data_IF_502253973146
#
_entry.id   IF_502253973146
#
_cell.length_a   1.000
_cell.length_b   1.000
_cell.length_c   1.000
_cell.angle_alpha   90.00
_cell.angle_beta   90.00
_cell.angle_gamma   90.00
#
_symmetry.space_group_name_H-M   'P 1'
#
loop_
_entity.id
_entity.type
_entity.pdbx_description
1 polymer ?
#
# COMPACT_ATOMS: atom_id res chain seq x y z
N UNK A 1 83.83 93.77 -54.57
CA UNK A 1 82.39 94.20 -53.47
C UNK A 1 82.16 92.72 -52.25
N UNK A 2 82.93 91.73 -52.53
CA UNK A 2 82.75 90.42 -51.33
C UNK A 2 83.43 90.19 -50.87
N UNK A 3 84.74 90.69 -50.57
CA UNK A 3 85.92 90.43 -49.67
C UNK A 3 86.02 90.12 -47.95
N UNK A 4 84.89 91.87 -48.09
CA UNK A 4 84.65 92.59 -46.20
C UNK A 4 83.77 91.45 -45.31
N UNK A 5 82.69 91.07 -46.38
CA UNK A 5 81.49 90.91 -45.31
C UNK A 5 81.85 89.08 -45.10
N UNK A 6 82.81 88.45 -45.62
CA UNK A 6 82.70 87.52 -44.68
C UNK A 6 83.64 87.08 -43.99
N UNK A 7 84.73 88.03 -43.17
CA UNK A 7 85.55 87.55 -42.18
C UNK A 7 84.75 88.09 -41.08
N UNK A 8 83.98 88.81 -40.83
CA UNK A 8 82.86 89.48 -39.95
C UNK A 8 82.56 88.41 -39.37
N UNK A 9 81.90 87.44 -40.75
CA UNK A 9 80.49 86.63 -40.08
C UNK A 9 81.59 84.79 -39.54
N UNK A 10 82.74 84.73 -39.72
CA UNK A 10 83.64 83.54 -38.92
C UNK A 10 84.25 84.13 -37.83
N UNK A 11 84.26 85.56 -37.45
CA UNK A 11 84.58 85.85 -36.21
C UNK A 11 84.04 85.54 -35.35
N UNK A 12 82.67 86.22 -35.79
CA UNK A 12 81.40 86.07 -35.06
C UNK A 12 81.29 84.49 -34.30
N UNK A 13 81.08 83.50 -35.52
CA UNK A 13 80.69 82.49 -35.06
C UNK A 13 82.13 81.86 -34.39
N UNK A 14 82.69 82.22 -34.49
CA UNK A 14 83.87 81.84 -33.68
C UNK A 14 84.08 82.28 -32.22
N UNK A 15 83.57 83.85 -31.78
CA UNK A 15 83.25 84.02 -30.51
C UNK A 15 81.88 83.23 -30.16
N UNK A 16 81.20 83.42 -30.64
CA UNK A 16 80.12 82.13 -30.17
C UNK A 16 80.19 81.08 -29.72
N UNK A 17 80.96 80.15 -30.88
CA UNK A 17 81.08 78.62 -30.06
C UNK A 17 82.04 78.82 -28.70
N UNK A 18 83.10 79.57 -29.41
CA UNK A 18 83.95 79.86 -27.62
C UNK A 18 82.92 79.82 -26.34
N UNK A 19 82.15 81.34 -26.54
CA UNK A 19 81.35 81.81 -25.45
C UNK A 19 80.02 80.35 -24.92
N UNK A 20 79.99 79.46 -25.87
CA UNK A 20 79.29 78.35 -25.86
C UNK A 20 79.73 76.95 -25.04
N UNK A 21 81.24 77.11 -25.43
CA UNK A 21 82.17 75.77 -25.18
C UNK A 21 82.51 76.28 -23.19
N UNK A 22 82.33 77.25 -22.96
CA UNK A 22 83.01 77.94 -21.39
C UNK A 22 81.50 78.00 -20.70
N UNK A 23 80.42 78.07 -20.96
CA UNK A 23 79.40 77.85 -20.12
C UNK A 23 78.82 76.52 -19.89
N UNK A 24 79.56 75.12 -20.26
CA UNK A 24 79.24 74.51 -20.03
C UNK A 24 80.12 73.15 -18.89
N UNK A 25 81.09 73.23 -18.97
CA UNK A 25 82.24 72.94 -17.94
C UNK A 25 82.86 73.46 -16.60
N UNK A 26 82.28 74.16 -16.29
CA UNK A 26 82.43 74.43 -14.78
C UNK A 26 82.93 73.50 -13.77
N UNK A 27 84.27 72.95 -13.49
CA UNK A 27 84.82 72.35 -12.16
C UNK A 27 84.26 72.76 -10.97
N UNK A 28 82.45 72.60 -10.91
CA UNK A 28 82.37 72.90 -9.38
C UNK A 28 82.39 71.65 -8.76
N UNK A 29 82.85 71.59 -7.65
CA UNK A 29 83.36 70.50 -6.82
C UNK A 29 82.51 69.81 -6.06
N UNK A 30 82.67 68.31 -5.53
CA UNK A 30 82.28 67.35 -4.91
C UNK A 30 81.05 67.56 -4.50
N UNK A 31 79.82 68.69 -4.22
CA UNK A 31 78.86 68.95 -3.44
C UNK A 31 77.07 68.02 -3.93
N UNK A 32 77.62 67.66 -5.46
CA UNK A 32 76.33 66.68 -6.04
C UNK A 32 76.61 65.24 -6.30
N UNK A 33 77.75 64.86 -6.15
CA UNK A 33 78.30 63.38 -5.96
C UNK A 33 77.70 63.25 -4.32
N UNK A 34 78.53 63.90 -3.69
CA UNK A 34 78.24 64.02 -2.17
C UNK A 34 76.35 63.90 -1.97
N UNK A 35 75.47 64.96 -2.17
CA UNK A 35 74.14 64.63 -1.92
C UNK A 35 73.66 63.66 -2.84
N UNK A 36 73.84 62.70 -3.91
CA UNK A 36 73.76 61.53 -4.66
C UNK A 36 74.18 60.76 -3.41
N UNK A 37 74.97 60.62 -2.94
CA UNK A 37 75.66 59.69 -1.86
C UNK A 37 74.81 59.44 -0.90
N UNK A 38 74.63 60.58 -0.11
CA UNK A 38 73.81 60.68 0.95
C UNK A 38 72.36 60.53 0.42
N UNK A 39 71.40 61.04 -0.60
CA UNK A 39 70.35 60.27 -0.75
C UNK A 39 70.28 59.29 -0.80
N UNK A 40 71.34 58.07 -1.66
CA UNK A 40 71.34 56.65 -1.76
C UNK A 40 71.28 55.96 -0.26
N UNK A 41 71.92 56.31 0.25
CA UNK A 41 72.50 55.94 1.82
C UNK A 41 71.14 56.20 2.31
N UNK A 42 70.72 57.70 2.17
CA UNK A 42 69.03 57.15 3.12
C UNK A 42 68.26 56.67 2.80
N UNK A 43 67.81 56.53 1.17
CA UNK A 43 67.13 55.53 0.60
C UNK A 43 67.29 54.58 1.13
N UNK A 44 68.69 53.28 1.21
CA UNK A 44 68.68 52.16 1.59
C UNK A 44 68.41 52.00 2.88
N UNK A 45 68.88 52.97 3.99
CA UNK A 45 68.42 52.93 5.14
C UNK A 45 67.12 53.24 5.74
N UNK A 46 66.39 53.97 5.09
CA UNK A 46 64.75 53.39 4.60
C UNK A 46 63.98 52.33 4.09
N UNK A 47 64.76 52.20 3.26
CA UNK A 47 64.30 50.73 3.03
C UNK A 47 64.58 49.42 3.76
N UNK A 48 65.91 49.41 4.63
CA UNK A 48 66.08 48.29 5.33
C UNK A 48 65.01 48.21 6.59
N UNK A 49 65.06 49.71 6.91
CA UNK A 49 63.57 50.10 7.80
C UNK A 49 62.18 49.17 7.65
N UNK A 50 62.08 49.92 6.53
CA UNK A 50 60.18 48.99 6.20
C UNK A 50 61.00 47.85 6.00
N UNK A 51 61.90 46.98 5.19
CA UNK A 51 61.52 45.86 5.02
C UNK A 51 61.70 44.74 6.52
N UNK A 52 62.72 45.44 7.36
CA UNK A 52 62.09 44.78 8.96
C UNK A 52 61.04 45.13 9.33
N UNK A 53 60.36 46.07 9.12
CA UNK A 53 59.08 46.21 9.81
C UNK A 53 57.96 45.54 8.86
N UNK A 54 57.89 45.30 7.75
CA UNK A 54 57.08 44.19 6.83
C UNK A 54 57.42 42.77 7.46
N UNK A 55 58.95 42.24 7.22
CA UNK A 55 59.19 40.97 7.97
C UNK A 55 58.53 40.57 8.87
N UNK A 56 58.50 41.56 10.25
CA UNK A 56 57.38 41.48 11.14
C UNK A 56 55.92 41.10 10.96
N UNK A 57 55.88 41.89 10.08
CA UNK A 57 54.55 42.31 9.68
C UNK A 57 53.90 40.57 9.06
N UNK A 58 54.73 40.16 8.09
CA UNK A 58 54.26 39.02 7.22
C UNK A 58 54.41 37.92 8.35
N UNK A 59 55.40 37.84 9.64
CA UNK A 59 55.67 36.80 10.50
C UNK A 59 54.22 36.96 11.33
N UNK A 60 53.49 37.68 11.77
CA UNK A 60 52.43 37.46 12.41
C UNK A 60 51.12 37.42 11.52
N UNK A 61 51.23 37.42 10.39
CA UNK A 61 50.19 37.15 9.29
C UNK A 61 50.32 35.64 9.19
N UNK A 62 51.44 35.23 9.12
CA UNK A 62 51.53 33.66 8.68
C UNK A 62 50.71 33.28 10.14
N UNK A 63 51.13 33.76 11.00
CA UNK A 63 50.75 32.77 12.48
C UNK A 63 49.65 32.56 12.62
N UNK A 64 48.72 34.36 12.42
CA UNK A 64 47.51 34.09 12.72
C UNK A 64 46.76 33.33 11.16
N UNK A 65 47.34 33.15 10.04
CA UNK A 65 46.88 32.51 8.78
C UNK A 65 46.79 31.19 9.41
N UNK A 66 47.52 30.56 9.75
CA UNK A 66 47.58 29.37 10.54
C UNK A 66 47.63 28.96 11.60
N UNK A 67 46.72 29.54 12.35
CA UNK A 67 45.74 29.13 13.76
C UNK A 67 44.41 29.73 12.85
N UNK A 68 43.63 30.19 11.77
CA UNK A 68 42.80 29.66 10.59
C UNK A 68 42.65 28.66 10.26
N UNK A 69 43.38 28.48 9.33
CA UNK A 69 43.75 26.98 8.96
C UNK A 69 43.41 25.84 9.82
N UNK A 70 44.23 26.17 11.07
CA UNK A 70 43.38 24.94 12.06
C UNK A 70 42.14 24.89 12.76
N UNK A 71 41.54 25.92 12.77
CA UNK A 71 40.43 26.43 13.16
C UNK A 71 38.92 26.44 12.26
N UNK A 72 39.56 26.26 10.72
CA UNK A 72 38.87 25.94 9.66
C UNK A 72 38.64 24.44 9.68
N UNK A 73 39.95 23.61 9.80
CA UNK A 73 39.90 22.10 9.41
C UNK A 73 39.27 21.38 10.40
N UNK A 74 39.24 21.64 12.03
CA UNK A 74 38.45 21.67 12.86
C UNK A 74 37.04 22.15 12.86
N UNK A 75 36.45 22.40 11.99
CA UNK A 75 35.01 23.30 11.74
C UNK A 75 34.63 21.89 10.74
N UNK A 76 35.43 21.47 9.91
CA UNK A 76 35.15 20.75 8.53
C UNK A 76 35.02 19.36 9.46
N UNK A 77 36.05 19.21 9.40
CA UNK A 77 35.90 17.76 10.40
C UNK A 77 34.85 17.72 11.11
N UNK A 78 34.13 18.40 12.33
CA UNK A 78 33.14 18.68 12.69
C UNK A 78 31.67 18.46 11.92
N UNK A 79 31.51 18.90 10.66
CA UNK A 79 30.86 18.96 10.00
C UNK A 79 30.81 17.81 8.91
N UNK A 80 31.69 17.37 8.74
CA UNK A 80 31.97 15.81 8.18
C UNK A 80 31.36 14.78 8.86
N UNK A 81 31.84 14.93 10.05
CA UNK A 81 31.47 14.02 11.26
C UNK A 81 29.91 14.74 11.88
N UNK A 82 29.05 15.53 11.53
CA UNK A 82 28.04 15.83 11.35
C UNK A 82 26.70 15.06 10.53
N UNK A 83 27.17 15.10 9.16
CA UNK A 83 26.82 14.93 8.01
C UNK A 83 26.83 13.21 7.83
N UNK A 84 28.22 13.09 8.56
CA UNK A 84 28.35 10.96 8.74
C UNK A 84 27.02 10.93 9.92
N UNK A 85 26.77 11.44 10.76
CA UNK A 85 25.80 10.86 11.89
C UNK A 85 24.50 11.16 11.58
N UNK A 86 24.19 12.39 10.26
CA UNK A 86 22.56 12.43 10.16
C UNK A 86 22.50 11.16 9.37
N UNK A 87 23.52 10.45 8.28
CA UNK A 87 23.34 9.89 6.95
C UNK A 87 23.19 8.55 7.66
N UNK A 88 23.76 8.47 8.70
CA UNK A 88 23.94 6.69 9.49
C UNK A 88 22.47 7.10 10.17
N UNK A 89 21.98 8.60 10.97
CA UNK A 89 20.49 8.41 11.49
C UNK A 89 19.22 8.17 10.15
N UNK A 90 19.36 8.51 9.51
CA UNK A 90 18.55 8.06 8.20
C UNK A 90 18.32 6.93 7.70
N UNK A 91 19.37 6.33 7.48
CA UNK A 91 19.69 4.72 6.94
C UNK A 91 19.12 3.64 8.30
N UNK A 92 18.88 4.27 9.55
CA UNK A 92 18.70 3.81 10.86
C UNK A 92 16.91 3.53 10.77
N UNK A 93 16.43 4.92 10.59
CA UNK A 93 15.07 5.09 10.07
C UNK A 93 14.56 4.65 9.15
N UNK A 94 15.13 4.38 7.69
CA UNK A 94 14.63 3.84 6.49
C UNK A 94 14.60 2.74 6.98
N UNK A 95 15.86 2.02 7.40
CA UNK A 95 15.70 0.30 7.49
C UNK A 95 14.49 0.00 8.63
N UNK A 96 14.08 0.45 9.82
CA UNK A 96 13.15 0.55 10.56
C UNK A 96 11.67 0.28 9.92
N UNK A 97 11.13 1.51 9.16
CA UNK A 97 10.39 1.52 8.17
C UNK A 97 10.10 0.33 7.18
N UNK A 98 11.14 0.27 6.63
CA UNK A 98 11.11 -0.74 5.92
C UNK A 98 10.96 -2.29 6.74
N UNK A 99 11.46 -2.60 7.69
CA UNK A 99 10.93 -3.61 8.46
C UNK A 99 9.09 -3.77 8.92
N UNK A 100 9.13 -2.72 9.48
CA UNK A 100 7.27 -2.31 9.35
C UNK A 100 6.83 -2.65 8.60
N UNK A 101 6.95 -1.99 7.13
CA UNK A 101 6.60 -2.12 5.80
C UNK A 101 5.95 -3.55 5.70
N UNK A 102 7.04 -4.55 5.75
CA UNK A 102 7.38 -5.54 5.43
C UNK A 102 6.20 -6.84 6.99
N UNK A 103 6.27 -5.96 7.81
CA UNK A 103 5.49 -6.82 8.95
C UNK A 103 4.26 -6.42 8.81
N UNK A 104 3.52 -5.80 8.15
CA UNK A 104 2.48 -4.98 7.86
C UNK A 104 1.60 -5.60 6.75
N UNK A 105 3.02 -5.99 5.19
CA UNK A 105 2.53 -6.63 4.12
C UNK A 105 2.19 -7.96 4.57
N UNK A 106 3.11 -8.97 5.53
CA UNK A 106 2.76 -10.12 6.10
C UNK A 106 2.04 -10.45 6.25
N UNK A 107 1.41 -9.63 7.68
CA UNK A 107 -0.07 -9.61 8.44
C UNK A 107 -1.14 -9.23 6.98
N UNK A 108 -0.94 -7.93 6.34
CA UNK A 108 -2.08 -8.09 5.08
C UNK A 108 -2.76 -9.65 4.54
N UNK A 109 -1.16 -10.76 3.87
CA UNK A 109 -1.45 -11.73 3.66
C UNK A 109 -1.80 -12.73 3.95
N UNK A 110 -1.47 -12.36 5.36
CA UNK A 110 -2.08 -13.45 6.54
C UNK A 110 -3.68 -13.07 6.17
N UNK A 111 -4.01 -11.99 6.32
CA UNK A 111 -5.81 -11.26 6.54
C UNK A 111 -6.34 -12.53 5.24
N UNK A 112 -6.05 -12.08 4.09
CA UNK A 112 -6.41 -12.18 2.94
C UNK A 112 -6.08 -13.92 2.56
N UNK A 113 -5.35 -14.80 3.16
CA UNK A 113 -5.75 -16.10 3.00
C UNK A 113 -6.73 -16.34 4.00
N UNK A 114 -6.86 -15.75 5.17
CA UNK A 114 -7.78 -15.96 6.36
C UNK A 114 -9.35 -15.60 5.62
N UNK A 115 -9.23 -14.69 4.62
CA UNK A 115 -10.74 -14.45 4.22
C UNK A 115 -10.67 -15.28 3.07
N UNK A 116 -10.04 -15.68 2.07
CA UNK A 116 -9.72 -16.36 1.76
C UNK A 116 -10.37 -18.16 1.75
N UNK A 117 -9.88 -18.36 3.42
CA UNK A 117 -10.15 -19.72 4.18
C UNK A 117 -11.59 -19.37 4.39
N UNK A 118 -12.27 -18.71 4.92
CA UNK A 118 -13.25 -17.80 5.53
C UNK A 118 -14.44 -18.84 4.55
N UNK A 119 -14.61 -17.91 3.17
CA UNK A 119 -15.31 -17.59 2.15
C UNK A 119 -15.14 -19.26 1.78
N UNK A 120 -14.27 -20.14 1.64
CA UNK A 120 -14.25 -21.42 1.14
C UNK A 120 -14.91 -22.20 2.30
N UNK A 121 -14.93 -21.88 3.67
CA UNK A 121 -15.83 -22.74 4.40
C UNK A 121 -17.08 -22.57 4.29
N UNK A 122 -17.63 -21.11 4.19
CA UNK A 122 -18.24 -21.01 4.33
C UNK A 122 -19.75 -21.32 3.04
N UNK A 123 -19.01 -21.67 1.69
CA UNK A 123 -19.76 -22.62 0.71
C UNK A 123 -19.77 -23.91 1.28
N UNK A 124 -19.04 -24.63 1.75
CA UNK A 124 -18.84 -26.00 2.16
C UNK A 124 -19.91 -26.45 3.13
N UNK A 125 -19.81 -25.73 4.20
CA UNK A 125 -20.90 -25.93 5.54
C UNK A 125 -22.40 -26.15 5.04
N UNK A 126 -22.41 -25.21 4.09
CA UNK A 126 -24.71 -25.59 3.52
C UNK A 126 -24.72 -26.49 3.08
N UNK A 127 -23.53 -27.29 1.94
CA UNK A 127 -23.08 -28.52 1.03
C UNK A 127 -23.56 -29.75 2.13
N UNK A 128 -22.28 -29.44 3.55
CA UNK A 128 -22.52 -30.79 4.33
C UNK A 128 -24.17 -30.57 4.99
N UNK A 129 -24.61 -29.41 5.60
CA UNK A 129 -25.97 -29.43 6.32
C UNK A 129 -27.01 -29.82 5.42
N UNK A 130 -27.13 -29.38 4.02
CA UNK A 130 -28.12 -30.31 2.87
C UNK A 130 -28.33 -31.83 2.81
N UNK A 131 -26.90 -31.83 2.87
CA UNK A 131 -26.57 -33.69 3.10
C UNK A 131 -27.44 -34.52 4.01
N UNK A 132 -27.35 -34.18 4.78
CA UNK A 132 -27.23 -34.29 6.53
C UNK A 132 -29.15 -34.47 6.40
N UNK A 133 -29.27 -33.19 6.06
CA UNK A 133 -31.21 -33.37 6.20
C UNK A 133 -31.74 -33.89 4.84
N UNK A 134 -31.38 -34.25 3.99
CA UNK A 134 -32.01 -35.34 2.88
C UNK A 134 -31.60 -36.47 3.30
N UNK A 135 -30.26 -37.26 3.70
CA UNK A 135 -30.36 -38.39 4.29
C UNK A 135 -31.62 -38.31 5.17
N UNK A 136 -31.74 -37.86 6.05
CA UNK A 136 -32.45 -37.56 7.35
C UNK A 136 -34.29 -37.93 6.72
N UNK A 137 -34.66 -37.05 5.88
CA UNK A 137 -35.45 -36.87 5.72
C UNK A 137 -35.85 -38.40 4.27
N UNK A 138 -34.67 -38.90 3.30
CA UNK A 138 -35.06 -40.36 3.07
C UNK A 138 -35.15 -41.40 3.99
N UNK A 139 -34.52 -41.37 5.24
CA UNK A 139 -34.60 -42.38 6.48
C UNK A 139 -36.00 -42.11 6.88
N UNK A 140 -36.95 -41.25 6.78
CA UNK A 140 -37.82 -40.62 7.62
C UNK A 140 -39.26 -41.40 6.54
N UNK A 141 -38.64 -40.92 5.43
CA UNK A 141 -39.69 -41.64 4.61
C UNK A 141 -39.60 -42.93 4.73
N UNK A 142 -37.99 -43.72 4.32
CA UNK A 142 -37.94 -45.04 4.22
C UNK A 142 -38.70 -45.93 5.49
N UNK A 143 -38.55 -45.29 6.67
CA UNK A 143 -39.04 -45.91 7.57
C UNK A 143 -40.45 -46.54 7.55
N UNK A 144 -41.38 -45.80 7.80
CA UNK A 144 -42.84 -46.09 7.50
C UNK A 144 -42.97 -47.00 6.81
N UNK A 145 -42.67 -46.82 5.06
CA UNK A 145 -42.89 -48.11 4.19
C UNK A 145 -41.89 -49.71 4.85
N UNK A 146 -40.74 -49.53 5.35
CA UNK A 146 -40.12 -50.56 6.01
C UNK A 146 -40.93 -51.09 6.95
N UNK A 147 -41.68 -50.50 7.65
CA UNK A 147 -42.64 -51.07 8.90
C UNK A 147 -43.46 -51.73 7.93
N UNK A 148 -44.39 -51.16 7.41
CA UNK A 148 -45.65 -51.39 6.41
C UNK A 148 -45.30 -52.94 5.46
N UNK A 149 -43.59 -52.82 5.15
CA UNK A 149 -43.66 -54.09 4.33
C UNK A 149 -43.32 -55.38 5.54
N UNK A 150 -43.07 -54.82 6.61
CA UNK A 150 -42.39 -55.84 7.63
C UNK A 150 -43.70 -56.28 8.55
N UNK A 151 -44.79 -56.00 8.07
CA UNK A 151 -46.56 -55.98 8.72
C UNK A 151 -46.77 -56.84 7.92
N UNK A 152 -46.68 -56.99 6.84
CA UNK A 152 -47.54 -56.84 5.93
C UNK A 152 -46.84 -58.68 5.62
N UNK A 153 -45.28 -58.75 5.60
CA UNK A 153 -44.72 -59.95 5.40
C UNK A 153 -45.04 -60.78 6.72
N UNK A 154 -45.08 -60.36 7.67
CA UNK A 154 -45.13 -60.70 8.98
C UNK A 154 -46.44 -61.57 8.93
N UNK A 155 -47.49 -60.79 9.04
CA UNK A 155 -48.79 -60.92 8.71
C UNK A 155 -48.99 -62.43 7.05
N UNK A 156 -48.09 -62.36 6.52
CA UNK A 156 -48.15 -63.16 5.28
C UNK A 156 -47.37 -64.88 5.85
N UNK A 157 -46.39 -64.07 6.87
CA UNK A 157 -45.68 -65.71 7.65
C UNK A 157 -46.33 -66.19 8.86
N UNK A 158 -47.08 -65.39 9.43
CA UNK A 158 -48.07 -66.15 10.80
C UNK A 158 -49.19 -66.59 10.25
N UNK A 159 -49.02 -67.77 9.52
CA UNK A 159 -49.99 -68.83 9.21
C UNK A 159 -50.91 -68.78 8.34
N UNK A 160 -51.02 -69.44 7.13
CA UNK A 160 -52.32 -69.02 5.59
C UNK A 160 -53.73 -69.80 6.56
N UNK A 161 -54.54 -69.25 7.28
CA UNK A 161 -55.80 -69.50 7.64
C UNK A 161 -56.18 -69.34 6.49
N UNK A 162 -56.06 -68.34 5.14
CA UNK A 162 -56.52 -68.25 3.79
C UNK A 162 -56.73 -69.89 3.02
N UNK A 163 -56.10 -70.65 3.84
CA UNK A 163 -56.40 -71.97 2.84
C UNK A 163 -57.39 -72.89 3.83
N UNK A 164 -57.40 -72.79 5.01
CA UNK A 164 -58.60 -72.95 5.58
C UNK A 164 -60.26 -72.27 5.20
N UNK A 165 -59.93 -71.34 5.71
CA UNK A 165 -61.07 -70.22 5.16
C UNK A 165 -61.50 -70.08 3.77
N UNK A 166 -60.53 -70.49 3.09
CA UNK A 166 -61.16 -70.88 1.26
C UNK A 166 -61.56 -72.31 1.67
N UNK A 167 -61.43 -73.28 2.59
CA UNK A 167 -61.62 -74.76 1.78
C UNK A 167 -63.21 -74.71 2.85
N UNK A 168 -63.67 -73.79 3.72
CA UNK A 168 -64.68 -73.43 4.15
C UNK A 168 -65.43 -72.75 3.51
N UNK A 169 -65.41 -71.40 3.48
CA UNK A 169 -65.88 -71.22 2.03
C UNK A 169 -66.15 -72.06 1.02
N UNK A 170 -65.41 -72.69 0.24
CA UNK A 170 -65.86 -73.57 -0.78
C UNK A 170 -66.40 -74.63 -0.36
N UNK A 171 -66.67 -75.54 0.91
CA UNK A 171 -66.97 -76.45 1.09
C UNK A 171 -69.14 -75.58 2.22
N UNK A 172 -68.64 -74.02 1.75
CA UNK A 172 -70.16 -73.55 2.29
C UNK A 172 -71.06 -73.44 0.73
N UNK A 173 -70.17 -73.05 -0.24
CA UNK A 173 -70.50 -72.68 -1.52
C UNK A 173 -71.05 -73.69 -2.05
N UNK A 174 -70.30 -75.04 -1.85
CA UNK A 174 -70.68 -76.62 -2.45
C UNK A 174 -71.81 -77.03 -1.29
N UNK A 175 -72.35 -76.63 -0.51
CA UNK A 175 -73.07 -77.14 0.64
C UNK A 175 -74.43 -77.14 0.25
N UNK A 176 -75.39 -78.17 0.17
CA UNK A 176 -76.74 -78.09 -0.25
C UNK A 176 -77.51 -77.74 0.64
N UNK A 177 -77.03 -76.70 1.81
CA UNK A 177 -77.30 -75.98 2.57
C UNK A 177 -76.42 -75.17 3.36
N UNK A 178 -76.63 -73.97 2.99
CA UNK A 178 -75.52 -72.73 3.53
C UNK A 178 -75.97 -72.06 4.53
N UNK A 179 -75.36 -72.69 6.02
CA UNK A 179 -75.86 -72.04 7.36
C UNK A 179 -75.39 -70.53 7.32
N UNK A 180 -74.18 -70.31 7.14
CA UNK A 180 -73.50 -69.32 6.57
C UNK A 180 -74.24 -68.00 5.87
N UNK A 181 -74.40 -68.29 4.47
CA UNK A 181 -74.98 -67.53 3.54
C UNK A 181 -76.20 -67.20 3.61
N UNK A 182 -76.78 -66.18 3.66
CA UNK A 182 -78.29 -66.08 3.60
C UNK A 182 -78.65 -66.65 1.84
N UNK A 183 -79.48 -67.55 2.19
CA UNK A 183 -79.94 -68.34 0.66
C UNK A 183 -81.00 -68.03 -0.18
N UNK A 184 -80.53 -67.87 -1.42
CA UNK A 184 -81.57 -67.01 -2.64
C UNK A 184 -83.02 -67.03 -1.95
N UNK A 185 -83.47 -65.95 -1.00
CA UNK A 185 -84.41 -65.01 -0.70
C UNK A 185 -84.55 -64.01 -1.73
N UNK A 186 -84.84 -64.83 -3.01
CA UNK A 186 -85.79 -63.62 -3.66
C UNK A 186 -85.98 -62.16 -2.90
N UNK A 187 -85.17 -61.35 -3.74
CA UNK A 187 -85.23 -60.06 -3.31
C UNK A 187 -86.61 -59.43 -2.95
N UNK A 188 -86.54 -58.90 -1.78
CA UNK A 188 -87.82 -57.89 -1.25
C UNK A 188 -87.74 -56.55 -2.37
N UNK A 189 -88.95 -56.52 -3.44
CA UNK A 189 -88.88 -55.42 -4.33
C UNK A 189 -88.72 -53.98 -3.53
N UNK A 190 -87.95 -53.23 -4.36
CA UNK A 190 -87.82 -51.56 -3.26
C UNK A 190 -89.29 -50.83 -3.92
N UNK A 191 -89.55 -50.63 -1.40
CA UNK A 191 -90.72 -50.11 -1.62
C UNK A 191 -90.95 -48.83 -2.16
N UNK A 192 -91.01 -48.12 -3.50
CA UNK A 192 -91.10 -46.86 -3.59
C UNK A 192 -91.71 -46.17 -2.52
N UNK A 193 -91.19 -45.80 -1.20
CA UNK A 193 -91.74 -44.53 -0.59
C UNK A 193 -90.93 -43.31 -1.55
N UNK A 194 -91.81 -43.09 -2.17
CA UNK A 194 -91.54 -40.84 -2.91
C UNK A 194 -92.13 -40.08 -1.52
N UNK A 195 -90.79 -39.88 -0.97
CA UNK A 195 -91.41 -38.84 0.14
C UNK A 195 -91.14 -37.40 -1.11
N UNK A 196 -91.87 -37.13 -1.81
CA UNK A 196 -92.18 -35.65 -2.46
C UNK A 196 -92.60 -34.96 -1.03
N UNK A 197 -91.90 -33.50 -1.08
CA UNK A 197 -92.23 -32.31 -0.57
C UNK A 197 -91.62 -32.09 0.71
N UNK A 198 -90.66 -31.43 0.76
CA UNK A 198 -90.97 -29.98 1.15
C UNK A 198 -89.30 -29.35 0.44
N UNK A 199 -89.64 -28.78 -0.28
CA UNK A 199 -88.87 -27.58 -0.93
C UNK A 199 -89.23 -26.04 0.01
N UNK A 200 -88.78 -25.75 0.89
CA UNK A 200 -88.93 -24.45 0.93
C UNK A 200 -87.59 -23.30 1.13
N UNK A 201 -87.20 -22.50 0.16
CA UNK A 201 -86.53 -21.28 0.06
C UNK A 201 -86.33 -20.10 0.69
N UNK A 202 -85.03 -20.00 1.06
CA UNK A 202 -84.24 -18.37 2.03
C UNK A 202 -83.41 -18.56 2.55
N UNK A 203 -82.54 -18.37 2.11
CA UNK A 203 -81.65 -16.78 1.93
C UNK A 203 -80.90 -16.70 3.10
N UNK A 204 -79.58 -15.41 2.41
CA UNK A 204 -78.99 -14.74 3.45
C UNK A 204 -77.01 -15.71 3.47
N UNK A 205 -76.92 -15.22 2.89
CA UNK A 205 -75.19 -14.95 2.95
C UNK A 205 -74.61 -14.64 4.16
N UNK A 206 -73.37 -14.83 4.13
CA UNK A 206 -72.39 -14.23 5.14
C UNK A 206 -71.19 -15.05 4.60
N UNK A 207 -70.29 -14.58 3.83
CA UNK A 207 -69.07 -14.81 3.38
C UNK A 207 -68.00 -14.44 4.44
N UNK A 208 -67.41 -15.36 4.84
CA UNK A 208 -66.48 -15.58 5.87
C UNK A 208 -65.15 -15.07 5.27
N UNK A 209 -64.41 -13.86 6.11
CA UNK A 209 -63.75 -12.79 6.24
C UNK A 209 -62.41 -13.59 6.23
N UNK A 210 -61.66 -13.08 4.49
CA UNK A 210 -60.07 -13.18 5.17
C UNK A 210 -59.19 -12.31 5.57
N UNK A 211 -58.95 -12.12 6.92
CA UNK A 211 -58.14 -10.95 7.85
C UNK A 211 -56.93 -11.47 6.78
N UNK A 212 -56.03 -9.64 6.84
CA UNK A 212 -55.18 -9.81 7.06
C UNK A 212 -53.69 -10.30 6.32
N UNK A 213 -53.13 -9.58 5.67
CA UNK A 213 -51.26 -9.47 5.49
C UNK A 213 -50.89 -9.68 4.12
N UNK A 214 -50.44 -9.28 3.16
CA UNK A 214 -49.94 -9.32 1.87
C UNK A 214 -49.54 -7.96 1.53
N UNK A 215 -48.19 -7.88 2.59
CA UNK A 215 -46.98 -6.69 1.77
C UNK A 215 -45.97 -7.63 1.56
N UNK A 216 -45.54 -7.26 -0.09
CA UNK A 216 -43.67 -7.21 -0.56
C UNK A 216 -43.15 -6.33 -0.39
N UNK A 217 -42.14 -6.40 0.23
CA UNK A 217 -40.80 -5.47 0.18
C UNK A 217 -40.33 -5.76 -1.41
#
# INVERSE_FOLDING_TARGET
>A
MNQTRRTGRTLMSAVLLTLLNTIGCGPAPDTRDQRLADFARNSVDQQAKQNQAMARQSQSVVEESAKLAQAAQQLVESDAKSRAEMIAAQERLSSQLDQQRAAVDTGREQLEQERKQIAAQRHRDPVVASSIQTVGLILAALLPLIICVYVIRMMSRTEPDDAAVASLLVTELTAERPVLLPGPALWPAPALTNHAGQYLPGEATADEQPDATDMPF
#
